data_IF_957979476552
#
_entry.id   IF_957979476552
#
_cell.length_a   1.000
_cell.length_b   1.000
_cell.length_c   1.000
_cell.angle_alpha   90.00
_cell.angle_beta   90.00
_cell.angle_gamma   90.00
#
_symmetry.space_group_name_H-M   'P 1'
#
loop_
_entity.id
_entity.type
_entity.pdbx_description
1 polymer ?
#
# COMPACT_ATOMS: atom_id res chain seq x y z
N UNK A 1 -11.09 24.07 -38.53
CA UNK A 1 -10.27 23.76 -38.40
C UNK A 1 -9.43 22.96 -38.74
N UNK A 2 -8.35 22.74 -40.10
CA UNK A 2 -7.40 21.91 -40.28
C UNK A 2 -7.59 20.65 -40.00
N UNK A 3 -7.63 19.43 -40.99
CA UNK A 3 -8.06 18.04 -40.71
C UNK A 3 -6.41 17.56 -39.73
N UNK A 4 -5.50 17.61 -39.95
CA UNK A 4 -4.30 17.81 -38.89
C UNK A 4 -4.62 18.36 -37.78
N UNK A 5 -4.65 19.05 -37.23
CA UNK A 5 -5.08 19.63 -35.87
C UNK A 5 -6.20 19.00 -35.34
N UNK A 6 -7.15 18.13 -36.08
CA UNK A 6 -7.95 17.21 -35.23
C UNK A 6 -7.06 16.07 -35.18
N UNK A 7 -6.67 15.47 -35.80
CA UNK A 7 -5.82 14.30 -35.56
C UNK A 7 -4.68 14.08 -34.59
N UNK A 8 -3.83 15.45 -34.42
CA UNK A 8 -3.00 15.84 -33.59
C UNK A 8 -3.67 16.13 -32.18
N UNK A 9 -5.41 16.77 -31.91
CA UNK A 9 -5.86 16.49 -30.61
C UNK A 9 -6.31 15.23 -30.51
N UNK A 10 -6.63 14.49 -31.46
CA UNK A 10 -7.22 13.31 -31.05
C UNK A 10 -5.79 12.25 -30.70
N UNK A 11 -4.91 12.30 -31.06
CA UNK A 11 -3.46 11.58 -30.59
C UNK A 11 -3.05 12.05 -29.30
N UNK A 12 -3.14 13.46 -28.56
CA UNK A 12 -3.10 13.61 -27.71
C UNK A 12 -4.09 13.36 -26.31
N UNK A 13 -5.28 13.42 -26.65
CA UNK A 13 -6.22 12.71 -25.97
C UNK A 13 -6.23 11.18 -25.87
N UNK A 14 -5.38 10.47 -26.66
CA UNK A 14 -5.65 9.31 -26.72
C UNK A 14 -4.33 8.79 -25.61
N UNK A 15 -3.06 9.59 -25.79
CA UNK A 15 -1.73 9.77 -24.82
C UNK A 15 -2.14 10.13 -23.34
N UNK A 16 -2.92 11.27 -23.05
CA UNK A 16 -3.71 11.62 -21.98
C UNK A 16 -4.36 10.40 -21.56
N UNK A 17 -5.60 9.59 -21.80
CA UNK A 17 -6.01 8.61 -21.52
C UNK A 17 -5.45 7.50 -21.02
N UNK A 18 -3.91 6.47 -21.67
CA UNK A 18 -3.34 5.93 -21.23
C UNK A 18 -2.69 6.18 -20.65
N UNK A 19 -1.94 7.78 -20.38
CA UNK A 19 -1.11 7.86 -19.02
C UNK A 19 -2.08 8.14 -17.68
N UNK A 20 -3.12 8.48 -17.54
CA UNK A 20 -4.06 8.71 -16.89
C UNK A 20 -4.74 7.61 -16.38
N UNK A 21 -5.24 6.34 -17.15
CA UNK A 21 -5.19 4.97 -16.52
C UNK A 21 -3.83 4.36 -16.39
N UNK A 22 -2.69 4.33 -16.79
CA UNK A 22 -1.53 3.96 -15.86
C UNK A 22 -1.48 4.50 -14.48
N UNK A 23 -1.29 6.00 -14.64
CA UNK A 23 -1.46 6.09 -12.86
C UNK A 23 -2.52 5.67 -12.01
N UNK A 24 -3.62 5.35 -12.27
CA UNK A 24 -4.94 4.71 -11.85
C UNK A 24 -4.34 3.03 -11.48
N UNK A 25 -3.80 2.59 -12.48
CA UNK A 25 -3.47 1.17 -12.31
C UNK A 25 -2.55 0.72 -11.40
N UNK A 26 -1.52 1.78 -11.44
CA UNK A 26 -0.16 1.86 -10.08
C UNK A 26 -0.56 1.92 -9.26
N UNK A 27 -1.16 2.96 -9.28
CA UNK A 27 -2.08 3.56 -7.98
C UNK A 27 -2.65 2.27 -6.98
N UNK A 28 -3.68 1.48 -7.94
CA UNK A 28 -4.26 0.80 -7.18
C UNK A 28 -3.64 -0.93 -6.61
N UNK A 29 -2.52 -1.02 -7.77
CA UNK A 29 -1.98 -2.28 -7.85
C UNK A 29 -0.73 -1.60 -6.48
N UNK A 30 -0.04 -0.83 -6.07
CA UNK A 30 0.55 -0.14 -5.27
C UNK A 30 -0.45 -0.50 -3.62
N UNK A 31 -1.27 -0.26 -3.44
CA UNK A 31 -2.39 -0.76 -2.24
C UNK A 31 -2.99 -1.86 -2.13
N UNK A 32 -2.65 -2.90 -2.94
CA UNK A 32 -2.94 -4.40 -2.73
C UNK A 32 -1.52 -5.05 -2.04
N UNK A 33 -2.00 -6.17 -0.60
CA UNK A 33 -1.25 -6.45 0.14
C UNK A 33 -0.22 -7.14 -0.59
N UNK A 34 -1.03 -7.90 -1.49
CA UNK A 34 0.29 -8.90 -2.18
C UNK A 34 1.05 -8.46 -3.06
N UNK A 35 1.19 -7.09 -3.51
CA UNK A 35 2.14 -6.40 -4.29
C UNK A 35 3.49 -6.35 -3.28
N UNK A 36 3.18 -5.94 -1.87
CA UNK A 36 3.71 -5.50 -1.00
C UNK A 36 4.67 -6.96 -0.33
N UNK A 37 3.55 -7.95 -0.38
CA UNK A 37 4.19 -9.36 -0.06
C UNK A 37 5.41 -10.14 -1.46
N UNK A 38 5.36 -9.19 -2.81
CA UNK A 38 6.37 -9.72 -3.74
C UNK A 38 7.47 -9.65 -3.26
N UNK A 39 8.00 -8.29 -2.29
CA UNK A 39 9.38 -7.72 -2.40
C UNK A 39 9.71 -7.94 -0.66
N UNK A 40 8.49 -7.55 0.30
CA UNK A 40 8.82 -7.48 2.11
C UNK A 40 8.31 -9.04 2.47
N UNK A 41 9.06 -8.64 3.52
CA UNK A 41 8.53 -9.67 4.55
C UNK A 41 7.02 -10.63 4.85
N UNK A 42 7.28 -11.73 4.28
CA UNK A 42 6.16 -12.53 4.55
C UNK A 42 4.96 -12.78 5.02
N UNK A 43 5.52 -12.74 6.43
CA UNK A 43 5.33 -13.23 7.51
C UNK A 43 4.24 -12.11 8.25
N UNK A 44 4.38 -10.54 7.89
CA UNK A 44 3.23 -10.00 7.43
C UNK A 44 2.50 -9.90 7.33
N UNK A 45 2.30 -10.23 5.92
CA UNK A 45 1.36 -10.47 4.73
C UNK A 45 0.65 -11.65 5.35
N UNK A 46 1.16 -12.58 5.53
CA UNK A 46 0.54 -13.79 6.53
C UNK A 46 -0.11 -13.74 7.45
N UNK A 47 0.14 -12.93 8.30
CA UNK A 47 -0.20 -12.26 9.39
C UNK A 47 -1.43 -11.26 9.31
N UNK A 48 -1.46 -10.72 7.92
CA UNK A 48 -2.62 -10.19 7.79
C UNK A 48 -3.53 -10.75 6.76
N UNK A 49 -3.32 -11.97 5.89
CA UNK A 49 -3.78 -13.01 5.58
C UNK A 49 -4.57 -14.10 6.27
N UNK A 50 -3.88 -14.45 7.34
CA UNK A 50 -4.34 -15.37 8.16
C UNK A 50 -5.19 -15.29 9.07
N UNK A 51 -6.84 -16.06 9.30
CA UNK A 51 -7.70 -15.42 10.24
C UNK A 51 -7.29 -16.13 11.85
N UNK A 52 -6.10 -16.81 11.51
CA UNK A 52 -5.33 -17.30 13.08
C UNK A 52 -4.60 -16.15 13.53
N UNK A 53 -4.81 -14.76 13.62
CA UNK A 53 -4.14 -13.38 13.62
C UNK A 53 -4.92 -12.67 13.66
N UNK A 54 -4.85 -11.62 14.54
CA UNK A 54 -5.42 -10.04 14.32
C UNK A 54 -5.32 -9.21 13.70
N UNK A 55 -4.47 -9.62 12.54
CA UNK A 55 -4.51 -8.68 11.91
C UNK A 55 -4.97 -8.90 10.94
N UNK A 56 -5.43 -10.03 10.81
CA UNK A 56 -6.92 -10.75 9.73
C UNK A 56 -8.04 -9.40 9.70
N UNK A 57 -7.98 -8.81 11.07
CA UNK A 57 -9.48 -7.88 11.51
C UNK A 57 -9.31 -6.96 10.58
N UNK A 58 -8.22 -6.39 9.63
CA UNK A 58 -7.60 -5.39 8.98
C UNK A 58 -8.22 -5.69 7.52
N UNK A 59 -7.67 -6.84 7.65
CA UNK A 59 -7.76 -7.83 6.23
C UNK A 59 -9.28 -7.46 5.71
N UNK A 60 -10.34 -7.99 6.34
CA UNK A 60 -11.86 -8.01 6.57
C UNK A 60 -12.32 -6.85 6.26
N UNK A 61 -11.74 -6.04 7.21
CA UNK A 61 -11.68 -4.78 6.49
C UNK A 61 -11.36 -3.53 5.69
N UNK A 62 -10.47 -4.05 4.72
CA UNK A 62 -10.53 -4.05 3.38
C UNK A 62 -9.23 -2.71 3.82
N UNK A 63 -8.80 -2.67 4.85
CA UNK A 63 -7.73 -2.29 5.55
C UNK A 63 -5.77 -2.80 4.29
N UNK A 64 -5.75 -1.44 4.16
CA UNK A 64 -4.27 -2.37 3.34
C UNK A 64 -2.77 -1.71 4.18
N UNK A 65 -1.38 -2.32 3.65
CA UNK A 65 -0.81 -2.06 4.35
C UNK A 65 0.02 -0.58 4.28
N UNK A 66 -0.67 0.09 3.00
CA UNK A 66 0.05 1.21 3.09
C UNK A 66 -0.82 2.29 3.84
N UNK A 67 -1.99 1.76 4.04
CA UNK A 67 -2.89 2.40 5.51
C UNK A 67 -2.51 2.66 6.25
N UNK A 68 -1.10 2.01 7.22
CA UNK A 68 -0.32 1.85 8.33
C UNK A 68 0.40 2.42 7.45
N UNK A 69 1.16 2.01 6.40
CA UNK A 69 2.36 2.70 5.97
C UNK A 69 2.43 3.67 4.90
N UNK A 70 1.73 4.84 5.08
CA UNK A 70 1.76 5.81 3.95
C UNK A 70 2.95 5.75 3.04
N UNK A 71 3.58 5.44 1.70
CA UNK A 71 4.21 6.36 0.83
C UNK A 71 3.19 7.05 -0.58
N UNK A 72 4.22 7.94 -0.68
CA UNK A 72 3.99 9.02 -2.06
C UNK A 72 4.54 7.70 -3.26
N UNK A 73 3.81 8.11 -4.58
CA UNK A 73 4.15 7.46 -5.52
C UNK A 73 6.29 7.99 -5.85
N UNK A 74 6.41 8.55 -5.35
CA UNK A 74 8.35 8.70 -5.54
C UNK A 74 8.83 7.53 -4.59
N UNK A 75 8.07 7.48 -3.20
CA UNK A 75 8.85 6.63 -2.67
C UNK A 75 8.83 5.13 -2.80
N UNK A 76 7.67 4.98 -3.41
CA UNK A 76 7.69 3.23 -4.16
C UNK A 76 8.25 3.10 -5.20
N UNK A 77 8.72 4.33 -6.05
CA UNK A 77 9.12 4.28 -7.42
C UNK A 77 11.10 3.85 -6.82
N UNK A 78 11.23 4.86 -5.86
CA UNK A 78 12.58 4.45 -5.01
C UNK A 78 12.55 3.13 -4.45
N UNK A 79 11.43 2.52 -4.11
CA UNK A 79 12.08 0.81 -3.89
C UNK A 79 11.74 0.12 -4.55
N UNK A 80 11.21 0.33 -5.67
CA UNK A 80 11.56 -0.40 -6.79
C UNK A 80 12.89 -0.22 -7.23
N UNK A 81 13.38 0.93 -7.60
CA UNK A 81 14.44 1.37 -7.67
C UNK A 81 16.05 0.55 -7.08
N UNK A 82 15.90 0.01 -5.91
CA UNK A 82 16.46 0.05 -4.62
C UNK A 82 16.45 -1.85 -4.92
N UNK A 83 14.82 -2.02 -4.83
CA UNK A 83 15.18 -3.71 -4.81
C UNK A 83 15.65 -4.02 -6.14
N UNK A 84 16.05 -3.29 -6.91
CA UNK A 84 16.02 -3.91 -8.38
C UNK A 84 17.27 -3.77 -8.57
N UNK A 85 18.47 -3.02 -7.79
CA UNK A 85 19.99 -2.95 -7.75
C UNK A 85 20.37 -4.05 -6.76
N UNK A 86 19.36 -4.12 -5.69
CA UNK A 86 20.01 -4.34 -4.12
C UNK A 86 19.31 -6.04 -3.71
N UNK A 87 18.37 -6.31 -4.49
CA UNK A 87 17.42 -7.61 -4.39
C UNK A 87 16.43 -7.16 -2.61
N UNK A 88 16.23 -8.41 -2.30
CA UNK A 88 15.73 -8.03 -0.85
C UNK A 88 16.37 -7.24 0.14
N UNK A 89 15.62 -6.13 0.95
CA UNK A 89 16.18 -5.21 2.45
C UNK A 89 15.28 -5.99 3.25
N UNK A 90 15.73 -6.47 4.42
CA UNK A 90 15.01 -5.80 5.56
C UNK A 90 14.74 -5.09 5.95
N UNK A 91 13.16 -4.63 6.23
CA UNK A 91 12.79 -3.17 6.48
C UNK A 91 13.69 -1.93 7.53
N UNK A 92 14.30 -1.49 6.21
CA UNK A 92 14.88 -0.36 7.03
C UNK A 92 14.41 0.53 7.79
N UNK A 93 13.21 0.68 8.10
CA UNK A 93 11.90 1.80 8.64
C UNK A 93 11.23 1.12 9.18
N UNK A 94 11.21 0.30 10.30
CA UNK A 94 10.71 0.34 11.45
C UNK A 94 10.35 1.54 11.85
N UNK A 95 9.81 2.46 11.20
CA UNK A 95 9.23 4.02 11.10
C UNK A 95 8.19 3.04 12.39
N UNK A 96 8.39 3.80 13.45
CA UNK A 96 6.85 3.56 14.59
C UNK A 96 6.17 4.42 13.75
N UNK A 97 4.94 3.48 13.39
CA UNK A 97 3.52 3.76 12.71
C UNK A 97 3.04 4.87 13.92
N UNK A 98 3.03 6.07 13.95
CA UNK A 98 2.31 7.22 14.96
C UNK A 98 0.91 6.88 15.39
N UNK A 99 0.74 7.30 16.83
CA UNK A 99 -0.67 6.38 17.17
C UNK A 99 -1.88 7.05 16.74
N UNK A 100 -1.46 8.29 15.93
CA UNK A 100 -2.44 8.97 15.00
C UNK A 100 -3.18 7.81 14.10
N UNK A 101 -2.42 7.35 13.42
CA UNK A 101 -2.41 6.34 12.49
C UNK A 101 -3.67 4.87 12.73
N UNK A 102 -3.31 4.75 14.06
CA UNK A 102 -4.17 3.51 14.80
C UNK A 102 -5.31 4.34 15.05
N UNK A 103 -5.63 5.24 15.96
CA UNK A 103 -6.59 6.06 16.24
C UNK A 103 -7.58 7.27 15.37
N UNK A 104 -7.43 7.10 13.68
CA UNK A 104 -8.08 7.35 12.97
C UNK A 104 -9.17 6.38 12.60
N UNK A 105 -9.09 5.05 12.96
CA UNK A 105 -10.71 4.14 13.18
C UNK A 105 -10.59 3.60 14.39
N UNK A 106 -9.47 3.53 15.61
CA UNK A 106 -9.54 3.01 17.09
C UNK A 106 -10.07 4.12 17.65
N UNK A 107 -11.24 4.23 18.66
CA UNK A 107 -11.43 5.41 19.24
C UNK A 107 -10.25 5.88 20.16
N UNK A 108 -9.91 4.73 21.17
CA UNK A 108 -8.49 5.42 22.15
C UNK A 108 -7.52 4.16 22.43
N UNK A 109 -6.26 4.73 22.95
CA UNK A 109 -4.80 3.67 23.02
C UNK A 109 -5.10 2.67 24.31
N UNK A 110 -6.02 3.44 25.27
CA UNK A 110 -6.58 2.41 26.51
C UNK A 110 -7.58 1.38 26.41
N UNK A 111 -8.60 1.46 25.42
CA UNK A 111 -9.90 0.58 25.14
C UNK A 111 -8.92 -0.12 24.09
N UNK A 112 -8.05 0.24 22.57
CA UNK A 112 -7.16 -0.99 22.23
C UNK A 112 -6.77 -1.54 22.69
N UNK A 113 -5.62 -1.49 23.76
CA UNK A 113 -4.91 -2.54 24.49
C UNK A 113 -5.86 -3.58 25.20
N UNK A 114 -6.64 -3.05 25.87
CA UNK A 114 -7.61 -3.74 26.56
C UNK A 114 -8.73 -4.85 25.67
N UNK A 115 -8.79 -4.42 24.54
CA UNK A 115 -9.24 -5.42 23.51
C UNK A 115 -8.31 -6.45 22.78
N UNK A 116 -6.95 -6.33 23.07
CA UNK A 116 -5.70 -6.83 22.63
C UNK A 116 -5.00 -7.70 23.37
N UNK A 117 -5.94 -7.46 24.92
CA UNK A 117 -4.44 -8.05 26.16
C UNK A 117 -4.71 -9.33 26.09
N UNK A 118 -5.68 -10.34 25.67
CA UNK A 118 -5.84 -11.32 25.61
C UNK A 118 -5.05 -12.47 24.94
N UNK A 119 -4.73 -11.50 23.23
CA UNK A 119 -4.21 -11.99 22.14
C UNK A 119 -2.70 -12.12 22.37
N UNK A 120 -2.43 -14.23 22.82
CA UNK A 120 -1.04 -14.62 23.06
C UNK A 120 -0.23 -14.61 21.71
N UNK A 121 0.38 -13.76 21.68
CA UNK A 121 1.63 -14.50 20.53
C UNK A 121 2.51 -16.01 20.91
N UNK A 122 1.95 -16.99 20.50
CA UNK A 122 2.57 -17.62 20.37
C UNK A 122 4.06 -18.13 19.59
#
# INVERSE_FOLDING_TARGET
MPKIAKILVAVILIILAVATMGMIGIKDLRLRPEYCASCHDKPYYESWASSDYLAHDHADSAISCQRCHPQTISDSLQEVEIYLKEGYRPSSIQKKTPDEVCLACHEDRARLIERTQNYLID
#
